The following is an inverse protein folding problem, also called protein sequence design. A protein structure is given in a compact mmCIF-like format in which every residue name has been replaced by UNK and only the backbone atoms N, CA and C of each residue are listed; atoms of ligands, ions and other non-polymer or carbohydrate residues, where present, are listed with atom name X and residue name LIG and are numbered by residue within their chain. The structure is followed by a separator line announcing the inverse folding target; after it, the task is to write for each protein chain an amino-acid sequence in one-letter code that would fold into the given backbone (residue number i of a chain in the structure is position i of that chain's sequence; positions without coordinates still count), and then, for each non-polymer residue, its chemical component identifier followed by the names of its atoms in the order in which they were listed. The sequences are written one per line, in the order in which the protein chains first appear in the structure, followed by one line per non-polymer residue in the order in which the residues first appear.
data_IF_429857195275
#
_entry.id   IF_429857195275
#
_cell.length_a   1.000
_cell.length_b   1.000
_cell.length_c   1.000
_cell.angle_alpha   90.00
_cell.angle_beta   90.00
_cell.angle_gamma   90.00
#
_symmetry.space_group_name_H-M   'P 1'
#
loop_
_entity.id
_entity.type
_entity.pdbx_description
1 polymer ?
#
# COMPACT_ATOMS: atom_id res chain seq x y z
N UNK A 1 -41.29 37.39 28.05
CA UNK A 1 -42.83 36.54 27.49
C UNK A 1 -42.88 35.50 27.01
N UNK A 2 -43.99 35.19 27.23
CA UNK A 2 -44.40 33.22 26.92
C UNK A 2 -44.76 33.39 26.20
N UNK A 3 -43.81 32.50 25.70
CA UNK A 3 -43.87 31.52 24.54
C UNK A 3 -45.07 30.90 24.12
N UNK A 4 -46.12 31.17 23.08
CA UNK A 4 -47.33 30.22 23.31
C UNK A 4 -46.93 28.70 22.36
N UNK A 5 -47.58 27.63 22.96
CA UNK A 5 -47.63 26.53 22.88
C UNK A 5 -47.25 26.11 21.48
N UNK A 6 -47.80 26.96 20.61
CA UNK A 6 -47.58 27.00 19.22
C UNK A 6 -46.15 27.12 19.01
N UNK A 7 -46.16 28.19 19.05
CA UNK A 7 -44.45 28.59 18.80
C UNK A 7 -43.60 27.44 19.22
N UNK A 8 -43.82 26.83 20.38
CA UNK A 8 -42.40 25.47 20.81
C UNK A 8 -42.96 24.32 19.90
N UNK A 9 -43.83 24.33 18.97
CA UNK A 9 -44.35 23.28 18.33
C UNK A 9 -43.22 23.58 17.06
N UNK A 10 -43.61 24.63 16.74
CA UNK A 10 -42.71 24.85 15.16
C UNK A 10 -41.30 24.96 15.65
N UNK A 11 -40.84 25.51 16.91
CA UNK A 11 -39.16 25.26 17.09
C UNK A 11 -38.94 23.90 17.14
N UNK A 12 -39.41 23.48 17.77
CA UNK A 12 -39.10 21.68 17.97
C UNK A 12 -38.89 21.20 16.64
N UNK A 13 -40.26 21.36 15.79
CA UNK A 13 -40.11 20.95 14.91
C UNK A 13 -38.92 21.43 13.70
N UNK A 14 -38.56 23.07 13.93
CA UNK A 14 -37.35 23.51 12.96
C UNK A 14 -36.11 22.37 13.62
N UNK A 15 -35.96 22.21 14.60
CA UNK A 15 -34.90 21.37 15.37
C UNK A 15 -34.60 20.45 14.93
N UNK A 16 -35.82 19.32 14.56
CA UNK A 16 -36.00 17.85 14.23
C UNK A 16 -35.61 18.07 12.46
N UNK A 17 -36.51 18.87 11.87
CA UNK A 17 -35.86 18.82 10.87
C UNK A 17 -34.58 19.25 10.07
N UNK A 18 -34.17 20.33 11.09
CA UNK A 18 -32.54 20.86 10.68
C UNK A 18 -31.48 19.97 11.23
N UNK A 19 -31.93 19.32 12.16
CA UNK A 19 -30.94 18.57 12.53
C UNK A 19 -30.89 17.17 11.72
N UNK A 20 -32.19 16.57 10.94
CA UNK A 20 -32.12 15.80 10.12
C UNK A 20 -31.49 15.72 9.15
N UNK A 21 -31.91 17.14 8.19
CA UNK A 21 -31.19 17.61 6.58
C UNK A 21 -29.65 17.75 6.98
N UNK A 22 -29.51 18.46 8.62
CA UNK A 22 -27.79 18.53 8.99
C UNK A 22 -26.90 17.13 8.89
N UNK A 23 -27.28 16.41 9.37
CA UNK A 23 -27.14 14.53 9.62
C UNK A 23 -27.07 14.23 7.62
N UNK A 24 -27.97 13.88 7.36
CA UNK A 24 -28.14 14.16 6.19
C UNK A 24 -27.42 14.23 4.90
N UNK A 25 -27.19 15.80 4.80
CA UNK A 25 -26.34 16.43 3.71
C UNK A 25 -24.81 16.16 4.64
N UNK A 26 -24.65 16.26 5.80
CA UNK A 26 -23.17 16.87 6.13
C UNK A 26 -22.52 15.22 6.42
N UNK A 27 -22.86 13.85 7.25
CA UNK A 27 -22.50 13.18 7.76
C UNK A 27 -22.75 12.38 6.69
N UNK A 28 -23.73 12.16 5.58
CA UNK A 28 -24.27 11.20 4.77
C UNK A 28 -23.37 11.55 3.00
N UNK A 29 -23.18 12.56 3.07
CA UNK A 29 -22.64 12.71 1.73
C UNK A 29 -21.25 12.94 1.59
N UNK A 30 -20.54 13.36 2.30
CA UNK A 30 -18.92 12.26 2.86
C UNK A 30 -19.20 11.00 2.70
N UNK A 31 -19.40 10.06 3.25
CA UNK A 31 -19.50 8.75 3.42
C UNK A 31 -19.94 8.23 2.02
N UNK A 32 -20.92 8.77 1.13
CA UNK A 32 -21.57 8.46 -0.20
C UNK A 32 -20.56 8.83 -1.21
N UNK A 33 -19.79 9.74 -1.11
CA UNK A 33 -18.47 10.16 -2.20
C UNK A 33 -17.26 9.40 -2.08
N UNK A 34 -17.00 9.58 -0.65
CA UNK A 34 -15.70 8.21 -0.67
C UNK A 34 -16.48 6.62 -1.01
N UNK A 35 -17.35 6.49 -0.92
CA UNK A 35 -18.11 4.97 -1.14
C UNK A 35 -17.77 4.94 -3.10
N UNK A 36 -18.54 5.87 -3.25
CA UNK A 36 -19.06 6.44 -4.68
C UNK A 36 -17.31 6.19 -5.60
N UNK A 37 -16.39 6.20 -4.82
CA UNK A 37 -15.03 6.18 -5.94
C UNK A 37 -14.29 4.93 -6.19
N UNK A 38 -14.43 4.37 -7.43
CA UNK A 38 -14.35 2.90 -7.67
C UNK A 38 -12.80 2.84 -6.69
N UNK A 39 -12.41 1.79 -5.96
CA UNK A 39 -10.79 1.73 -5.38
C UNK A 39 -9.86 0.71 -6.64
N UNK A 40 -9.53 1.21 -7.35
CA UNK A 40 -8.98 0.45 -8.63
C UNK A 40 -7.78 -0.64 -7.98
N UNK A 41 -7.83 -1.66 -8.44
CA UNK A 41 -6.42 -2.22 -8.27
C UNK A 41 -5.26 -1.95 -8.53
N UNK A 42 -4.15 -1.71 -7.63
CA UNK A 42 -2.82 -0.91 -8.37
C UNK A 42 -2.12 -1.71 -9.72
N UNK A 43 -1.95 -3.20 -9.04
CA UNK A 43 -1.67 -4.08 -10.15
C UNK A 43 -2.53 -5.21 -10.16
N UNK A 44 -2.50 -6.31 -11.09
CA UNK A 44 -3.20 -6.94 -11.92
C UNK A 44 -2.83 -8.82 -11.56
N UNK A 45 -1.55 -8.73 -10.80
CA UNK A 45 -0.99 -10.36 -10.60
C UNK A 45 -1.52 -10.44 -9.19
N UNK A 46 -1.08 -11.61 -9.02
CA UNK A 46 -1.30 -12.19 -7.41
C UNK A 46 0.44 -12.18 -6.78
N UNK A 47 0.18 -12.51 -6.12
CA UNK A 47 1.59 -13.42 -5.20
C UNK A 47 2.44 -14.24 -5.67
N UNK A 48 1.84 -15.21 -6.05
CA UNK A 48 2.25 -16.41 -7.08
C UNK A 48 3.23 -16.28 -7.70
N UNK A 49 2.50 -15.44 -8.92
CA UNK A 49 3.21 -14.99 -10.01
C UNK A 49 4.48 -14.43 -9.91
N UNK A 50 4.69 -13.90 -8.18
CA UNK A 50 6.28 -12.86 -8.10
C UNK A 50 7.50 -14.21 -8.55
N UNK A 51 8.37 -13.92 -9.07
CA UNK A 51 9.42 -14.42 -8.96
C UNK A 51 10.72 -14.01 -8.37
N UNK A 52 11.12 -12.42 -8.58
CA UNK A 52 11.76 -11.54 -7.92
C UNK A 52 11.25 -10.25 -7.82
N UNK A 53 11.71 -9.60 -6.46
CA UNK A 53 11.67 -8.18 -6.30
C UNK A 53 12.82 -7.35 -5.59
N UNK A 54 12.76 -6.31 -6.23
CA UNK A 54 14.04 -5.57 -5.91
C UNK A 54 13.48 -3.75 -5.13
N UNK A 55 13.76 -3.56 -4.33
CA UNK A 55 13.20 -2.06 -3.14
C UNK A 55 14.59 -1.68 -3.58
N UNK A 56 14.15 -0.30 -4.17
CA UNK A 56 15.21 0.89 -4.04
C UNK A 56 14.85 1.59 -3.38
N UNK A 57 15.14 2.73 -2.14
CA UNK A 57 15.12 3.62 -1.35
C UNK A 57 16.58 4.31 -1.09
N UNK A 58 16.11 5.84 -0.91
CA UNK A 58 17.47 6.76 -0.99
C UNK A 58 18.96 5.68 -0.10
N UNK A 59 18.56 5.07 1.11
CA UNK A 59 19.45 4.18 1.68
C UNK A 59 19.97 3.25 1.46
N UNK A 60 19.29 2.08 0.40
CA UNK A 60 19.64 1.09 0.27
C UNK A 60 18.41 0.36 -1.33
N UNK A 61 19.40 -0.44 -1.65
CA UNK A 61 18.53 -1.75 -2.41
C UNK A 61 18.72 -2.71 -1.97
N UNK A 62 17.43 -3.14 -1.90
CA UNK A 62 17.45 -4.95 -1.58
C UNK A 62 16.65 -5.44 -2.98
N UNK A 63 17.39 -6.71 -2.71
CA UNK A 63 16.99 -7.60 -3.79
C UNK A 63 16.71 -8.94 -3.25
N UNK A 64 14.93 -9.55 -3.81
CA UNK A 64 15.20 -10.46 -3.34
C UNK A 64 14.29 -11.69 -4.53
N UNK A 65 14.64 -13.20 -3.98
CA UNK A 65 14.25 -13.97 -4.42
C UNK A 65 13.86 -15.10 -4.36
N UNK A 66 12.37 -15.77 -5.22
CA UNK A 66 11.84 -16.85 -4.54
C UNK A 66 13.34 -18.13 -4.47
N UNK A 67 12.98 -18.47 -3.39
CA UNK A 67 13.69 -20.09 -3.52
C UNK A 67 13.02 -20.93 -4.04
N UNK A 68 14.48 -21.21 -4.70
CA UNK A 68 13.99 -23.32 -5.66
C UNK A 68 14.27 -24.07 -5.08
N UNK A 69 13.19 -24.91 -5.30
CA UNK A 69 13.16 -26.23 -4.43
C UNK A 69 14.62 -26.90 -4.26
N UNK A 70 14.46 -27.80 -3.21
CA UNK A 70 14.06 -28.38 -1.95
C UNK A 70 13.54 -27.17 -1.21
N UNK A 71 14.22 -25.85 -0.91
CA UNK A 71 13.98 -24.83 -0.29
C UNK A 71 12.61 -23.80 -0.52
N UNK A 72 12.10 -23.55 0.34
CA UNK A 72 10.59 -22.79 0.12
C UNK A 72 10.75 -21.60 0.65
N UNK A 73 10.10 -20.30 0.50
CA UNK A 73 10.31 -19.10 0.95
C UNK A 73 11.10 -18.08 0.13
N UNK A 74 11.68 -17.25 0.41
CA UNK A 74 12.27 -15.71 -0.03
C UNK A 74 13.47 -16.06 0.17
N UNK A 75 14.49 -15.32 -0.32
CA UNK A 75 16.03 -14.94 -0.22
C UNK A 75 16.09 -13.91 -0.37
N UNK A 76 17.07 -13.23 0.51
CA UNK A 76 17.74 -11.75 -0.10
C UNK A 76 18.87 -11.83 -0.73
N UNK A 77 19.92 -11.26 -1.87
CA UNK A 77 20.53 -11.24 -2.61
C UNK A 77 21.50 -10.46 -2.27
N UNK A 78 21.00 -8.77 -2.13
CA UNK A 78 21.18 -7.56 -1.62
C UNK A 78 20.43 -7.44 -0.65
N UNK A 79 21.57 -6.22 0.48
CA UNK A 79 22.86 -5.80 0.50
C UNK A 79 23.62 -7.77 0.59
N UNK A 80 23.17 -8.22 2.24
CA UNK A 80 23.29 -9.10 2.76
C UNK A 80 22.32 -10.59 1.96
N UNK A 81 23.50 -11.23 1.56
CA UNK A 81 22.46 -12.85 1.59
C UNK A 81 22.35 -13.14 2.70
N UNK A 82 20.95 -14.24 2.83
CA UNK A 82 20.24 -14.43 3.71
C UNK A 82 19.01 -14.86 3.33
N UNK A 83 18.41 -16.04 4.20
CA UNK A 83 16.65 -16.19 4.52
C UNK A 83 16.24 -15.05 5.06
N UNK A 84 15.21 -14.31 4.07
CA UNK A 84 14.64 -13.58 3.87
C UNK A 84 13.20 -13.63 4.83
N UNK A 85 12.52 -12.99 5.89
CA UNK A 85 11.72 -12.69 6.82
C UNK A 85 10.37 -13.23 6.01
N UNK A 86 9.65 -13.99 6.12
CA UNK A 86 8.53 -14.15 5.27
C UNK A 86 7.26 -13.22 5.74
N UNK A 87 6.99 -13.23 7.02
CA UNK A 87 6.27 -12.41 7.51
C UNK A 87 6.33 -10.58 6.83
N UNK A 88 7.63 -10.34 6.86
CA UNK A 88 8.38 -8.73 6.57
C UNK A 88 7.90 -8.84 4.64
N UNK A 89 8.38 -9.73 3.89
CA UNK A 89 7.89 -10.27 2.70
C UNK A 89 6.53 -10.67 1.96
N UNK A 90 5.58 -11.34 3.15
CA UNK A 90 4.40 -11.30 2.79
C UNK A 90 3.57 -10.08 2.45
N UNK A 91 3.88 -9.00 3.29
CA UNK A 91 3.44 -8.01 4.22
C UNK A 91 3.35 -7.18 2.95
N UNK A 92 4.97 -7.31 2.15
CA UNK A 92 5.08 -5.88 0.80
C UNK A 92 4.10 -6.71 -0.11
N UNK A 93 4.82 -8.19 -0.55
CA UNK A 93 3.63 -8.72 -1.51
C UNK A 93 1.78 -8.38 -1.16
N UNK A 94 1.64 -8.77 -0.36
CA UNK A 94 0.09 -8.33 -0.02
C UNK A 94 -0.33 -7.10 -0.50
N UNK A 95 0.36 -6.01 0.09
CA UNK A 95 0.22 -4.18 -0.64
C UNK A 95 0.21 -4.66 -2.07
N UNK A 96 0.97 -5.37 -2.45
CA UNK A 96 1.27 -5.18 -4.31
C UNK A 96 0.41 -5.91 -4.66
N UNK A 97 -0.04 -7.10 -4.11
CA UNK A 97 -0.93 -7.58 -5.14
C UNK A 97 -2.66 -7.46 -4.86
N UNK A 98 -2.90 -6.99 -3.73
CA UNK A 98 -4.05 -6.78 -3.11
C UNK A 98 -3.93 -5.00 -2.84
N UNK A 99 -3.43 -4.33 -2.98
CA UNK A 99 -3.52 -3.10 -2.94
C UNK A 99 -4.66 -2.30 -4.20
N UNK A 100 -5.15 -1.37 -3.53
CA UNK A 100 -5.88 -0.53 -4.52
C UNK A 100 -5.20 0.77 -4.01
N UNK A 101 -5.70 2.17 -5.20
CA UNK A 101 -5.36 3.18 -5.14
C UNK A 101 -6.65 3.78 -4.82
N UNK A 102 -6.63 4.44 -3.37
CA UNK A 102 -7.56 5.31 -2.89
C UNK A 102 -8.48 6.46 -4.28
N UNK A 103 -7.78 7.03 -4.56
CA UNK A 103 -7.84 7.98 -5.94
C UNK A 103 -6.84 7.62 -7.01
N UNK A 104 -7.27 8.40 -8.24
CA UNK A 104 -6.10 8.55 -9.78
C UNK A 104 -6.52 9.85 -9.37
N UNK A 105 -5.20 10.95 -9.89
CA UNK A 105 -5.09 12.17 -10.57
C UNK A 105 -4.39 11.69 -11.63
N UNK A 106 -4.94 12.49 -13.14
CA UNK A 106 -4.88 12.75 -13.88
C UNK A 106 -4.08 14.38 -14.44
N UNK A 107 -2.50 13.82 -14.65
CA UNK A 107 -1.16 15.60 -14.52
C UNK A 107 -1.15 15.34 -15.88
N UNK A 108 -0.49 16.30 -15.95
CA UNK A 108 0.75 16.42 -16.99
C UNK A 108 2.47 16.02 -16.57
N UNK A 109 3.37 15.70 -17.53
CA UNK A 109 4.79 15.31 -16.88
C UNK A 109 5.39 16.54 -16.07
N UNK A 110 4.95 17.77 -16.54
CA UNK A 110 5.64 18.70 -15.78
C UNK A 110 4.82 18.54 -14.02
N UNK A 111 4.28 18.31 -13.77
CA UNK A 111 3.69 18.49 -12.46
C UNK A 111 4.24 17.30 -11.50
N UNK A 112 4.96 16.32 -12.50
CA UNK A 112 5.20 15.15 -11.07
C UNK A 112 6.34 15.60 -10.54
N UNK A 113 7.25 16.55 -10.29
CA UNK A 113 8.10 16.98 -9.10
C UNK A 113 6.84 17.21 -8.21
N UNK A 114 5.74 18.08 -8.47
CA UNK A 114 5.07 18.72 -7.31
C UNK A 114 4.37 17.53 -6.29
N UNK A 115 4.37 16.07 -6.71
CA UNK A 115 4.33 14.71 -6.02
C UNK A 115 5.52 14.09 -6.03
N UNK A 116 6.54 14.96 -6.35
CA UNK A 116 7.62 14.34 -5.77
C UNK A 116 7.84 12.83 -6.55
N UNK A 117 7.34 13.02 -7.66
CA UNK A 117 7.71 11.65 -8.53
C UNK A 117 8.90 11.42 -9.42
N UNK A 118 9.62 13.05 -9.79
CA UNK A 118 10.67 13.16 -10.24
C UNK A 118 12.30 12.69 -9.53
N UNK A 119 11.99 12.81 -7.81
CA UNK A 119 12.69 11.92 -7.47
C UNK A 119 11.81 11.47 -6.05
N UNK A 120 11.54 9.88 -6.29
CA UNK A 120 10.83 9.50 -6.09
C UNK A 120 11.42 8.79 -4.15
N UNK A 121 10.89 9.05 -3.29
CA UNK A 121 11.56 8.15 -2.08
C UNK A 121 11.49 6.85 -2.25
N UNK A 122 11.53 5.64 -2.75
CA UNK A 122 11.31 4.33 -3.22
C UNK A 122 10.80 4.05 -4.25
N UNK A 123 11.21 2.96 -4.97
CA UNK A 123 10.81 2.56 -6.29
C UNK A 123 11.30 0.89 -5.91
N UNK A 124 9.93 0.05 -6.05
CA UNK A 124 9.69 -1.21 -5.97
C UNK A 124 8.96 -2.02 -7.72
N UNK A 125 10.82 -2.96 -8.00
CA UNK A 125 10.60 -3.40 -9.13
C UNK A 125 10.14 -4.88 -8.96
N UNK A 126 8.95 -5.28 -9.34
CA UNK A 126 8.52 -6.67 -9.51
C UNK A 126 9.04 -7.63 -10.58
N UNK A 127 9.89 -8.97 -10.77
CA UNK A 127 9.63 -9.62 -11.67
C UNK A 127 8.75 -10.70 -11.96
N UNK A 128 7.47 -10.94 -12.62
CA UNK A 128 7.03 -12.00 -12.89
C UNK A 128 7.24 -13.42 -13.59
N UNK A 129 6.77 -14.18 -13.37
CA UNK A 129 6.67 -15.58 -14.56
C UNK A 129 6.55 -15.26 -15.24
N UNK A 130 6.32 -14.57 -16.27
CA UNK A 130 6.10 -13.98 -17.56
C UNK A 130 6.71 -13.32 -17.96
N UNK A 131 7.50 -12.79 -16.93
CA UNK A 131 9.39 -12.09 -17.67
C UNK A 131 8.64 -10.68 -17.35
N UNK A 132 7.27 -10.43 -17.38
CA UNK A 132 6.73 -8.91 -17.02
C UNK A 132 7.57 -8.34 -15.96
N UNK A 133 8.14 -6.68 -16.22
CA UNK A 133 8.39 -6.20 -14.51
C UNK A 133 8.02 -4.86 -14.55
N UNK A 134 6.80 -4.94 -14.20
CA UNK A 134 5.77 -3.78 -13.23
C UNK A 134 6.87 -3.37 -12.40
N UNK A 135 6.96 -2.08 -12.12
CA UNK A 135 8.02 -1.09 -11.06
C UNK A 135 6.46 -0.51 -10.37
N UNK A 136 6.29 -0.30 -9.32
CA UNK A 136 5.74 0.78 -8.33
C UNK A 136 6.51 1.92 -8.18
N UNK A 137 6.46 3.47 -8.70
CA UNK A 137 7.25 4.36 -7.65
C UNK A 137 6.39 5.44 -7.23
N UNK A 138 7.31 5.12 -5.89
CA UNK A 138 6.42 6.03 -4.86
C UNK A 138 7.11 7.72 -4.51
N UNK A 139 6.24 8.72 -4.82
CA UNK A 139 6.55 10.29 -4.34
C UNK A 139 6.33 10.04 -2.82
N UNK A 140 5.80 11.29 -2.87
CA UNK A 140 5.68 12.24 -1.89
C UNK A 140 4.26 11.64 -0.43
N UNK A 141 3.93 12.17 0.37
CA UNK A 141 2.57 11.71 0.78
C UNK A 141 1.60 12.86 0.94
N UNK A 142 0.46 12.54 0.70
CA UNK A 142 -0.81 13.55 0.55
C UNK A 142 -1.01 14.65 1.80
N UNK A 143 -1.77 15.23 1.58
CA UNK A 143 -1.12 16.77 2.62
C UNK A 143 -2.34 15.97 3.90
N UNK A 144 -3.13 14.85 3.95
CA UNK A 144 -3.46 13.78 4.97
C UNK A 144 -2.47 13.24 5.70
N UNK A 145 -1.66 12.97 4.85
CA UNK A 145 -0.21 12.19 5.53
C UNK A 145 -1.11 10.51 5.67
N UNK A 146 -1.90 10.12 5.15
CA UNK A 146 -2.47 9.18 4.99
C UNK A 146 -2.19 8.02 3.63
N UNK A 147 -1.33 8.83 2.62
CA UNK A 147 -1.39 8.15 1.26
C UNK A 147 -0.28 8.48 0.89
N UNK A 148 0.64 8.05 -0.41
CA UNK A 148 2.04 8.60 -1.12
C UNK A 148 0.76 8.65 -2.47
N UNK A 149 1.73 9.55 -3.27
CA UNK A 149 1.34 9.71 -4.65
C UNK A 149 2.66 8.45 -5.33
N UNK A 150 1.81 8.05 -6.30
CA UNK A 150 2.68 6.64 -6.57
C UNK A 150 1.93 6.38 -8.37
N UNK A 151 3.25 6.38 -9.05
CA UNK A 151 3.50 5.94 -10.44
C UNK A 151 4.03 4.15 -10.56
N UNK A 152 2.86 3.94 -11.47
CA UNK A 152 2.79 2.55 -11.78
C UNK A 152 3.15 2.03 -13.39
N UNK A 153 4.88 1.71 -13.49
CA UNK A 153 4.92 1.53 -14.68
C UNK A 153 4.82 -0.07 -15.58
N UNK A 154 4.71 -0.20 -16.69
CA UNK A 154 4.91 0.76 -17.55
C UNK A 154 3.73 1.56 -17.86
N UNK A 155 4.24 2.98 -18.09
CA UNK A 155 2.98 3.88 -18.62
C UNK A 155 2.31 2.81 -19.39
N UNK A 156 1.24 3.84 -19.96
CA UNK A 156 0.59 3.73 -21.42
C UNK A 156 0.50 4.68 -21.95
N UNK A 157 1.70 3.91 -23.02
CA UNK A 157 2.52 5.21 -23.99
C UNK A 157 1.23 6.25 -24.89
N UNK A 158 -0.51 6.31 -24.88
CA UNK A 158 -1.09 6.31 -25.68
C UNK A 158 -1.72 8.01 -24.81
N UNK A 159 -1.19 8.07 -24.04
CA UNK A 159 -1.53 8.92 -23.02
C UNK A 159 -0.82 10.58 -22.77
N UNK A 160 -1.06 11.89 -23.32
CA UNK A 160 -0.57 12.65 -22.83
C UNK A 160 -0.54 12.93 -21.98
N UNK A 161 -1.12 12.81 -20.84
CA UNK A 161 -1.53 12.81 -19.46
C UNK A 161 -1.48 11.65 -19.18
N UNK A 162 -0.82 11.63 -17.60
CA UNK A 162 0.06 10.75 -16.82
C UNK A 162 -1.21 10.31 -15.38
N UNK A 163 -1.24 9.18 -14.84
CA UNK A 163 -1.94 8.76 -13.83
C UNK A 163 -1.01 8.70 -12.73
N UNK A 164 -1.35 9.10 -11.78
CA UNK A 164 -0.81 9.65 -10.66
C UNK A 164 -1.86 9.02 -9.67
N UNK A 165 -1.70 7.43 -8.98
CA UNK A 165 -2.61 6.70 -7.70
C UNK A 165 -1.87 7.19 -6.63
N UNK A 166 -2.90 7.47 -5.85
CA UNK A 166 -3.28 7.55 -4.51
C UNK A 166 -2.93 5.94 -3.55
N UNK A 167 -1.57 5.74 -3.03
CA UNK A 167 -1.15 4.26 -2.46
C UNK A 167 -1.69 4.49 -1.11
N UNK A 168 -1.87 3.34 -0.10
CA UNK A 168 -1.72 3.35 1.20
C UNK A 168 -0.34 4.15 2.10
N UNK A 169 -0.38 4.59 2.92
CA UNK A 169 1.01 4.63 3.76
C UNK A 169 1.60 3.71 4.11
N UNK A 170 1.08 2.30 4.15
CA UNK A 170 1.56 1.34 4.36
C UNK A 170 2.90 1.22 3.53
N UNK A 171 2.73 1.38 2.26
CA UNK A 171 3.96 1.28 1.54
C UNK A 171 5.32 2.13 1.79
N UNK A 172 4.97 3.06 2.49
CA UNK A 172 6.03 3.29 3.08
C UNK A 172 6.72 2.81 4.51
N UNK A 173 5.96 2.73 5.03
CA UNK A 173 6.21 1.35 6.53
C UNK A 173 6.81 0.34 5.41
N UNK A 174 6.46 -0.52 4.68
CA UNK A 174 7.07 -1.83 3.94
C UNK A 174 8.72 -1.39 3.80
N UNK A 175 8.62 -0.43 3.03
CA UNK A 175 10.21 -0.08 2.24
C UNK A 175 11.24 0.80 3.05
N UNK A 176 10.54 1.45 4.08
CA UNK A 176 11.51 2.05 5.36
C UNK A 176 11.81 1.20 6.28
N UNK A 177 11.61 0.17 6.20
CA UNK A 177 11.93 -1.41 7.39
C UNK A 177 13.28 -1.20 7.28
N UNK A 178 14.25 -1.47 8.81
CA UNK A 178 15.67 -1.77 9.38
C UNK A 178 16.47 -2.83 8.13
N UNK A 179 17.74 -2.80 7.51
CA UNK A 179 17.49 -3.76 7.32
C UNK A 179 17.46 -5.68 8.01
N UNK A 180 17.88 -5.37 9.49
CA UNK A 180 17.36 -6.53 10.04
C UNK A 180 16.14 -7.20 9.97
N UNK A 181 14.76 -6.27 9.90
CA UNK A 181 13.83 -6.84 10.01
C UNK A 181 13.37 -8.35 8.58
N UNK A 182 14.20 -7.50 7.71
CA UNK A 182 14.05 -8.50 6.09
C UNK A 182 14.24 -9.28 6.16
N UNK A 183 15.92 -10.22 7.17
CA UNK A 183 16.26 -11.07 7.41
C UNK A 183 15.73 -12.08 8.79
N UNK A 184 15.64 -13.75 8.46
CA UNK A 184 15.36 -14.00 9.89
C UNK A 184 16.56 -14.03 10.71
N UNK A 185 15.99 -14.02 12.04
CA UNK A 185 16.92 -13.67 13.20
C UNK A 185 17.34 -15.29 13.25
N UNK A 186 18.83 -15.57 13.30
CA UNK A 186 19.31 -17.17 13.63
C UNK A 186 18.83 -17.40 14.93
N UNK A 187 19.02 -16.78 15.91
CA UNK A 187 18.65 -17.56 17.45
C UNK A 187 16.73 -17.73 17.34
N UNK A 188 16.08 -17.49 16.50
CA UNK A 188 14.72 -17.68 16.64
C UNK A 188 14.83 -18.92 15.21
N UNK A 189 15.24 -19.44 14.71
CA UNK A 189 15.39 -20.34 13.79
C UNK A 189 15.85 -21.97 14.31
N UNK A 190 16.54 -21.77 15.90
CA UNK A 190 17.04 -22.86 16.48
C UNK A 190 16.21 -22.96 17.20
N UNK A 191 15.26 -22.19 17.87
CA UNK A 191 14.41 -22.84 18.72
C UNK A 191 13.33 -23.43 18.09
N UNK A 192 12.96 -23.55 16.23
CA UNK A 192 11.80 -24.01 16.09
C UNK A 192 12.48 -25.48 15.16
N UNK A 193 13.38 -25.73 15.31
CA UNK A 193 13.92 -27.30 14.78
C UNK A 193 12.90 -28.46 15.73
N UNK A 194 12.32 -28.97 14.98
CA UNK A 194 11.91 -29.95 16.16
C UNK A 194 12.85 -30.81 16.69
N UNK A 195 12.77 -30.89 17.79
CA UNK A 195 14.08 -32.11 18.67
C UNK A 195 13.41 -33.61 18.42
N UNK A 196 14.23 -33.64 17.38
CA UNK A 196 14.09 -34.82 16.99
C UNK A 196 14.95 -35.82 17.71
N UNK A 197 14.34 -36.76 18.54
CA UNK A 197 14.90 -37.94 19.01
C UNK A 197 15.06 -38.92 20.30
N UNK A 198 14.06 -38.83 20.65
CA UNK A 198 13.62 -39.62 22.14
C UNK A 198 13.50 -41.00 21.09
N UNK A 199 14.93 -41.56 21.61
CA UNK A 199 15.28 -43.08 21.55
C UNK A 199 14.52 -43.88 22.66
N UNK A 200 13.61 -44.81 22.05
CA UNK A 200 13.19 -45.60 22.78
C UNK A 200 13.93 -46.77 22.57
N UNK A 201 15.02 -47.43 23.31
CA UNK A 201 15.39 -49.22 23.59
C UNK A 201 14.25 -50.25 23.55
#
# INVERSE_FOLDING_TARGET
MKLQRTTLILVISAILLGGGVYIYEIQGSEKREAAKIPKKPIFNFTQDEIQSFTVNSDDKTLVFERASEPESGWRMKKPKEGIASDAVVSFLLNLLAQGKSDRILTVSPDQLPEYGLDKPSATITVKLKNQDTPKLILGNLDFTRSFLYAQVLPLDSKSEQLDVLLVPVDFQYAVSRPLSEWLVNQEKAEEEKPSGGEKTD
#
